data_IF_960720368419
#
_entry.id   IF_960720368419
#
_cell.length_a   1.000
_cell.length_b   1.000
_cell.length_c   1.000
_cell.angle_alpha   90.00
_cell.angle_beta   90.00
_cell.angle_gamma   90.00
#
_symmetry.space_group_name_H-M   'P 1'
#
loop_
_entity.id
_entity.type
_entity.pdbx_description
1 polymer ?
#
# COMPACT_ATOMS: atom_id res chain seq x y z
N UNK A 1 15.64 6.10 33.77
CA UNK A 1 16.60 4.60 32.87
C UNK A 1 15.42 5.48 31.43
N UNK A 2 16.39 5.37 30.47
CA UNK A 2 16.04 6.06 28.75
C UNK A 2 15.00 4.82 28.23
N UNK A 3 14.29 4.99 27.41
CA UNK A 3 13.48 4.42 26.68
C UNK A 3 14.12 2.76 26.50
N UNK A 4 15.13 2.84 25.99
CA UNK A 4 15.95 2.28 25.06
C UNK A 4 16.73 0.80 26.39
N UNK A 5 16.72 1.37 27.33
CA UNK A 5 17.28 0.56 28.71
C UNK A 5 16.05 -0.29 28.77
N UNK A 6 15.33 -0.26 28.71
CA UNK A 6 13.54 -0.98 29.36
C UNK A 6 13.72 -1.72 28.05
N UNK A 7 13.37 -1.91 26.94
CA UNK A 7 13.06 -2.26 25.77
C UNK A 7 14.27 -3.88 26.11
N UNK A 8 15.67 -3.29 26.43
CA UNK A 8 16.70 -4.84 26.08
C UNK A 8 16.44 -5.63 27.17
N UNK A 9 15.65 -5.15 28.33
CA UNK A 9 15.94 -5.22 29.35
C UNK A 9 14.63 -6.59 29.78
N UNK A 10 13.24 -5.55 28.73
CA UNK A 10 11.63 -7.12 28.49
C UNK A 10 12.42 -7.97 28.17
N UNK A 11 13.05 -7.37 26.22
CA UNK A 11 13.64 -8.79 26.11
C UNK A 11 14.23 -9.83 26.12
N UNK A 12 14.49 -9.70 27.14
CA UNK A 12 16.18 -10.30 27.68
C UNK A 12 15.19 -11.66 28.87
N UNK A 13 14.36 -10.75 29.30
CA UNK A 13 13.65 -11.13 30.83
C UNK A 13 12.50 -12.27 30.08
N UNK A 14 12.20 -11.86 28.41
CA UNK A 14 11.03 -12.86 28.32
C UNK A 14 11.40 -13.58 26.82
N UNK A 15 12.64 -13.50 26.17
CA UNK A 15 13.23 -14.03 25.48
C UNK A 15 14.38 -15.11 25.55
N UNK A 16 15.26 -14.42 25.90
CA UNK A 16 16.22 -15.05 26.34
C UNK A 16 16.60 -15.77 27.74
N UNK A 17 16.12 -15.25 28.74
CA UNK A 17 15.77 -15.69 29.95
C UNK A 17 14.61 -16.65 30.60
N UNK A 18 13.51 -16.42 29.90
CA UNK A 18 12.18 -16.53 30.25
C UNK A 18 12.05 -16.77 31.53
N UNK A 19 12.61 -15.73 32.38
CA UNK A 19 11.70 -15.47 33.74
C UNK A 19 10.41 -14.49 33.56
N UNK A 20 10.09 -14.00 32.94
CA UNK A 20 8.57 -13.53 32.34
C UNK A 20 7.98 -14.27 31.12
N UNK A 21 6.60 -14.35 31.52
CA UNK A 21 5.94 -15.44 30.67
C UNK A 21 4.81 -14.17 29.56
N UNK A 22 4.87 -14.40 28.42
CA UNK A 22 4.19 -13.78 27.57
C UNK A 22 2.64 -12.93 28.50
N UNK A 23 1.97 -14.15 28.88
CA UNK A 23 1.28 -13.73 29.77
C UNK A 23 0.99 -12.99 31.06
N UNK A 24 2.03 -13.25 31.95
CA UNK A 24 2.18 -12.26 33.12
C UNK A 24 2.86 -11.01 32.40
N UNK A 25 3.20 -10.96 31.48
CA UNK A 25 3.82 -9.24 30.33
C UNK A 25 2.10 -8.60 30.38
N UNK A 26 1.52 -9.26 29.91
CA UNK A 26 -0.04 -8.95 29.39
C UNK A 26 -0.72 -8.57 30.36
N UNK A 27 -0.96 -9.50 31.59
CA UNK A 27 -1.73 -9.16 32.72
C UNK A 27 -1.19 -7.83 33.23
N UNK A 28 0.59 -7.84 33.39
CA UNK A 28 0.85 -6.50 34.13
C UNK A 28 0.49 -5.18 33.44
N UNK A 29 0.33 -5.31 32.09
CA UNK A 29 0.11 -3.88 31.43
C UNK A 29 -0.72 -3.75 30.78
N UNK A 30 -1.96 -4.35 31.21
CA UNK A 30 -3.68 -4.85 30.72
C UNK A 30 -3.59 -3.41 31.62
N UNK A 31 -3.21 -2.61 32.50
CA UNK A 31 -3.72 -1.46 32.98
C UNK A 31 -3.44 -0.12 32.30
N UNK A 32 -2.35 -0.30 31.58
CA UNK A 32 -1.69 0.75 30.48
C UNK A 32 -2.51 0.74 29.49
N UNK A 33 -3.04 -0.68 28.62
CA UNK A 33 -3.30 -0.64 27.59
C UNK A 33 -5.05 -0.27 27.44
N UNK A 34 -5.77 -0.32 28.78
CA UNK A 34 -6.66 0.61 28.91
C UNK A 34 -7.34 1.39 29.74
N UNK A 35 -5.97 2.18 29.30
CA UNK A 35 -5.60 3.60 30.51
C UNK A 35 -6.83 4.61 30.00
N UNK A 36 -7.27 5.98 30.53
CA UNK A 36 -7.90 6.97 30.33
C UNK A 36 -7.18 8.15 29.56
N UNK A 37 -6.20 7.81 30.21
CA UNK A 37 -4.65 8.72 29.36
C UNK A 37 -4.59 8.44 27.84
N UNK A 38 -4.65 9.23 27.08
CA UNK A 38 -3.53 9.25 25.84
C UNK A 38 -2.34 8.81 25.31
N UNK A 39 -1.63 9.78 26.69
CA UNK A 39 -0.18 9.62 26.65
C UNK A 39 0.55 7.89 27.01
N UNK A 40 -0.21 7.29 27.99
CA UNK A 40 -0.09 6.35 28.87
C UNK A 40 -0.36 4.79 27.97
N UNK A 41 -1.48 5.19 27.20
CA UNK A 41 -1.99 4.13 26.10
C UNK A 41 -0.78 4.17 24.86
N UNK A 42 -0.29 5.35 24.31
CA UNK A 42 1.02 5.55 23.09
C UNK A 42 2.02 4.87 23.99
N UNK A 43 1.95 5.08 24.92
CA UNK A 43 3.32 4.42 25.82
C UNK A 43 3.40 3.28 25.78
N UNK A 44 2.59 2.58 26.24
CA UNK A 44 2.25 1.04 26.00
C UNK A 44 2.16 0.38 24.96
N UNK A 45 1.51 0.76 24.15
CA UNK A 45 1.73 0.19 22.86
C UNK A 45 2.55 0.39 22.01
N UNK A 46 3.58 1.41 21.79
CA UNK A 46 4.85 1.71 21.42
C UNK A 46 5.86 0.53 21.99
N UNK A 47 5.92 0.43 23.13
CA UNK A 47 6.49 -0.58 23.83
C UNK A 47 6.49 -1.95 23.29
N UNK A 48 4.82 -2.23 23.10
CA UNK A 48 4.53 -3.70 22.80
C UNK A 48 4.40 -3.93 21.32
N UNK A 49 4.25 -2.87 20.72
CA UNK A 49 4.80 -2.60 19.39
C UNK A 49 6.62 -2.84 19.11
N UNK A 50 7.33 -2.83 19.80
CA UNK A 50 9.22 -2.45 20.22
C UNK A 50 9.45 -3.98 20.52
N UNK A 51 8.73 -4.65 21.44
CA UNK A 51 8.76 -6.19 22.00
C UNK A 51 8.18 -6.88 20.78
N UNK A 52 7.17 -6.81 20.10
CA UNK A 52 6.91 -7.63 18.95
C UNK A 52 7.68 -8.25 17.90
N UNK A 53 8.15 -6.64 17.32
CA UNK A 53 9.44 -6.09 16.38
C UNK A 53 10.75 -7.13 16.69
N UNK A 54 10.89 -7.13 17.93
CA UNK A 54 12.05 -7.57 18.22
C UNK A 54 12.54 -9.31 18.23
N UNK A 55 11.11 -10.07 18.50
CA UNK A 55 10.77 -11.14 18.46
C UNK A 55 11.70 -12.30 17.30
N UNK A 56 12.17 -13.46 17.95
CA UNK A 56 12.47 -14.94 16.95
C UNK A 56 11.18 -15.21 15.72
N UNK A 57 11.51 -15.01 14.89
CA UNK A 57 10.17 -15.81 13.87
C UNK A 57 9.42 -17.18 14.21
N UNK A 58 10.25 -17.88 15.34
CA UNK A 58 9.78 -19.05 15.55
C UNK A 58 9.65 -18.96 17.20
N UNK A 59 9.72 -17.55 17.85
CA UNK A 59 9.88 -17.90 19.34
C UNK A 59 7.83 -17.78 19.65
N UNK A 60 7.09 -17.58 19.15
CA UNK A 60 5.47 -17.50 19.28
C UNK A 60 5.15 -18.80 18.40
N UNK A 61 3.95 -19.39 18.99
CA UNK A 61 3.15 -20.61 18.72
C UNK A 61 2.13 -20.10 17.96
N UNK A 62 1.58 -20.60 16.79
CA UNK A 62 0.43 -20.36 16.16
C UNK A 62 -0.84 -19.91 16.92
N UNK A 63 -0.95 -20.13 18.14
CA UNK A 63 -2.20 -20.03 18.81
C UNK A 63 -1.61 -18.72 19.61
N UNK A 64 -0.32 -18.46 19.58
CA UNK A 64 0.27 -16.95 20.15
C UNK A 64 0.06 -16.11 19.48
N UNK A 65 0.42 -16.17 18.07
CA UNK A 65 0.19 -15.27 17.18
C UNK A 65 -0.92 -14.95 16.52
N UNK A 66 -2.20 -15.94 16.61
CA UNK A 66 -3.45 -15.66 16.55
C UNK A 66 -4.08 -14.94 17.62
N UNK A 67 -3.63 -14.65 18.66
CA UNK A 67 -4.47 -14.55 19.82
C UNK A 67 -3.46 -12.94 19.80
N UNK A 68 -2.25 -12.86 19.81
CA UNK A 68 -1.61 -11.39 19.46
C UNK A 68 -1.87 -11.01 18.25
N UNK A 69 -2.36 -11.21 17.27
CA UNK A 69 -2.97 -10.54 15.90
C UNK A 69 -4.71 -10.18 16.43
N UNK A 70 -5.23 -10.89 16.86
CA UNK A 70 -6.83 -10.48 17.09
C UNK A 70 -6.78 -9.45 17.81
N UNK A 71 -5.69 -9.12 19.00
CA UNK A 71 -6.01 -8.31 20.18
C UNK A 71 -5.32 -6.84 18.96
N UNK A 72 -4.17 -7.43 18.30
CA UNK A 72 -4.03 -5.70 17.48
C UNK A 72 -5.29 -5.05 16.46
N UNK A 73 -5.52 -6.36 16.03
CA UNK A 73 -6.69 -5.81 14.99
C UNK A 73 -7.71 -5.34 15.64
N UNK A 74 -8.70 -5.81 16.62
CA UNK A 74 -9.27 -5.31 17.66
C UNK A 74 -8.64 -3.75 18.42
N UNK A 75 -7.94 -3.73 18.43
CA UNK A 75 -7.25 -2.01 19.08
C UNK A 75 -7.08 -1.07 17.90
N UNK A 76 -6.39 -1.76 16.66
CA UNK A 76 -6.51 -0.78 15.66
C UNK A 76 -7.87 -0.26 15.17
N UNK A 77 -9.06 -1.19 15.31
CA UNK A 77 -10.17 -0.47 14.95
C UNK A 77 -11.03 0.35 16.37
N UNK A 78 -10.39 0.26 17.87
CA UNK A 78 -11.11 0.76 18.84
C UNK A 78 -10.07 2.32 19.07
N UNK A 79 -8.68 2.34 18.72
CA UNK A 79 -7.87 3.73 19.47
C UNK A 79 -7.16 4.00 18.32
N UNK A 80 -7.59 5.26 18.07
CA UNK A 80 -6.97 6.29 17.24
C UNK A 80 -5.11 6.26 17.80
N UNK A 81 -5.19 6.54 18.97
CA UNK A 81 -3.88 6.24 19.57
C UNK A 81 -3.09 5.16 19.44
N UNK A 82 -3.90 4.11 19.78
CA UNK A 82 -2.93 2.68 19.57
C UNK A 82 -2.76 2.38 18.09
N UNK A 83 -3.19 2.48 17.13
CA UNK A 83 -3.75 2.32 15.59
C UNK A 83 -2.26 1.86 15.01
N UNK A 84 -1.20 3.13 15.40
CA UNK A 84 0.15 3.53 14.60
C UNK A 84 1.43 1.93 14.74
N UNK A 85 1.00 1.70 16.31
CA UNK A 85 2.08 1.05 17.15
C UNK A 85 1.50 -0.27 16.41
N UNK A 86 -0.04 -0.41 16.75
CA UNK A 86 -0.42 -1.93 16.13
C UNK A 86 0.07 -2.32 15.35
N UNK A 87 -0.33 -1.55 14.09
CA UNK A 87 -0.02 -1.84 12.58
C UNK A 87 1.65 -2.22 12.59
N UNK A 88 2.82 -1.69 13.34
CA UNK A 88 3.66 -2.03 13.15
C UNK A 88 3.74 -3.79 13.82
N UNK A 89 3.20 -4.01 14.91
CA UNK A 89 3.10 -5.17 15.91
C UNK A 89 2.31 -5.86 14.31
N UNK A 90 1.66 -5.70 13.74
CA UNK A 90 0.69 -6.32 13.11
C UNK A 90 1.68 -6.75 11.49
N UNK A 91 2.53 -6.05 11.19
CA UNK A 91 3.18 -5.94 10.24
C UNK A 91 4.14 -7.21 10.36
N UNK A 92 5.10 -6.61 11.84
CA UNK A 92 6.09 -7.87 11.84
C UNK A 92 5.48 -8.99 12.04
N UNK A 93 4.44 -9.29 12.57
CA UNK A 93 4.24 -10.70 13.21
C UNK A 93 3.62 -11.18 11.84
N UNK A 94 3.20 -10.72 10.86
CA UNK A 94 2.21 -11.11 9.84
C UNK A 94 3.71 -11.52 8.43
N UNK A 95 5.02 -10.67 8.59
CA UNK A 95 5.59 -11.07 7.60
C UNK A 95 7.37 -11.57 8.38
N UNK A 96 6.98 -12.10 9.58
CA UNK A 96 8.43 -12.88 10.23
C UNK A 96 8.10 -13.59 11.48
N UNK A 97 6.78 -13.99 11.70
CA UNK A 97 6.83 -15.25 12.81
C UNK A 97 7.18 -16.75 11.35
N UNK A 98 6.92 -17.44 11.81
CA UNK A 98 7.00 -18.81 11.24
C UNK A 98 5.69 -19.59 11.23
N UNK A 99 5.12 -19.47 12.56
CA UNK A 99 3.28 -20.15 12.87
C UNK A 99 2.68 -19.13 13.19
N UNK A 100 1.68 -18.94 11.32
CA UNK A 100 1.29 -18.53 11.08
C UNK A 100 -0.37 -19.08 11.46
N UNK A 101 -1.47 -18.48 11.90
CA UNK A 101 -2.47 -19.26 11.89
C UNK A 101 -3.29 -19.11 10.23
N UNK A 102 -3.86 -20.11 9.60
CA UNK A 102 -4.31 -20.57 8.18
C UNK A 102 -5.83 -18.88 8.13
N UNK A 103 -6.22 -18.60 7.30
CA UNK A 103 -7.05 -17.99 7.48
C UNK A 103 -6.92 -16.68 7.74
N UNK A 104 -5.72 -15.97 8.64
CA UNK A 104 -6.17 -15.02 9.00
C UNK A 104 -5.86 -13.82 8.28
N UNK A 105 -5.98 -14.09 6.60
CA UNK A 105 -5.74 -12.94 5.32
C UNK A 105 -6.82 -12.22 5.32
N UNK A 106 -8.41 -12.94 5.55
CA UNK A 106 -9.50 -12.52 5.69
C UNK A 106 -10.10 -11.42 6.91
N UNK A 107 -9.67 -11.82 8.23
CA UNK A 107 -10.04 -10.71 9.03
C UNK A 107 -9.16 -9.51 9.18
N UNK A 108 -7.71 -10.00 8.60
CA UNK A 108 -6.54 -8.99 8.24
C UNK A 108 -7.22 -7.70 7.05
N UNK A 109 -7.78 -8.22 6.35
CA UNK A 109 -8.20 -7.53 5.39
C UNK A 109 -9.47 -6.51 5.62
N UNK A 110 -10.59 -7.06 5.97
CA UNK A 110 -11.71 -6.68 6.50
C UNK A 110 -11.15 -5.25 7.81
N UNK A 111 -10.35 -5.56 8.24
CA UNK A 111 -10.24 -4.40 9.26
C UNK A 111 -9.14 -3.28 8.66
N UNK A 112 -8.34 -3.73 8.25
CA UNK A 112 -7.06 -2.91 7.56
C UNK A 112 -7.69 -2.01 6.47
N UNK A 113 -8.75 -3.22 5.59
CA UNK A 113 -8.93 -2.10 4.18
C UNK A 113 -10.19 -1.59 4.13
N UNK A 114 -11.54 -2.85 4.66
CA UNK A 114 -12.53 -2.35 4.98
C UNK A 114 -13.02 -1.50 5.78
N UNK A 115 -12.49 -1.35 6.87
CA UNK A 115 -13.30 -0.83 7.98
C UNK A 115 -12.92 0.72 8.62
N UNK A 116 -11.18 0.21 8.38
CA UNK A 116 -10.37 1.37 8.49
C UNK A 116 -10.51 2.53 7.83
N UNK A 117 -10.47 3.70 8.13
CA UNK A 117 -10.69 5.23 7.12
C UNK A 117 -8.96 5.53 7.02
N UNK A 118 -8.48 4.73 6.15
CA UNK A 118 -6.61 4.93 6.16
C UNK A 118 -6.73 6.45 5.96
N UNK A 119 -7.14 6.88 4.99
CA UNK A 119 -7.16 8.51 4.46
C UNK A 119 -7.25 9.55 5.86
N UNK A 120 -7.29 9.15 7.22
CA UNK A 120 -7.93 9.99 8.01
C UNK A 120 -6.52 9.98 9.20
N UNK A 121 -5.64 8.75 8.88
CA UNK A 121 -3.88 8.33 9.42
C UNK A 121 -2.90 9.61 8.80
N UNK A 122 -1.93 10.04 9.45
CA UNK A 122 -0.89 10.60 9.32
C UNK A 122 -0.20 10.34 8.04
N UNK A 123 0.89 10.79 7.52
CA UNK A 123 1.27 10.01 6.42
C UNK A 123 2.49 9.35 6.26
N UNK A 124 2.57 9.19 7.85
CA UNK A 124 3.88 8.31 8.75
C UNK A 124 3.37 7.03 8.66
N UNK A 125 1.96 7.11 9.55
CA UNK A 125 1.05 5.96 9.14
C UNK A 125 0.62 4.98 8.45
N UNK A 126 0.21 6.12 7.52
CA UNK A 126 -0.54 5.79 5.86
C UNK A 126 0.73 4.87 5.38
N UNK A 127 1.95 5.18 5.12
CA UNK A 127 3.32 4.79 4.80
C UNK A 127 3.56 3.72 5.71
N UNK A 128 3.20 3.47 6.58
CA UNK A 128 3.71 2.33 7.57
C UNK A 128 2.63 0.55 7.53
N UNK A 129 1.30 1.12 6.86
CA UNK A 129 0.05 0.32 6.16
C UNK A 129 0.99 -0.14 4.59
N UNK A 130 0.99 0.77 4.17
CA UNK A 130 1.41 0.27 2.60
C UNK A 130 2.90 -0.37 2.59
N UNK A 131 3.74 0.12 3.86
CA UNK A 131 5.43 -0.06 3.57
C UNK A 131 5.91 -0.05 4.50
N UNK A 132 6.67 -0.52 4.94
CA UNK A 132 7.82 -0.64 5.80
C UNK A 132 8.99 -1.07 4.87
N UNK A 133 10.10 0.29 5.25
CA UNK A 133 11.09 0.29 3.89
C UNK A 133 12.30 -0.42 4.09
N UNK A 134 12.47 -1.82 4.52
CA UNK A 134 13.29 -2.97 4.17
C UNK A 134 13.38 -4.14 3.63
N UNK A 135 11.52 -4.02 3.03
CA UNK A 135 11.33 -5.51 3.11
C UNK A 135 10.18 -5.44 1.90
N UNK A 136 10.73 -4.68 1.16
CA UNK A 136 10.14 -4.50 -0.44
C UNK A 136 9.79 -5.86 -1.54
N UNK A 137 11.03 -7.24 -1.07
CA UNK A 137 10.69 -8.49 -1.58
C UNK A 137 9.75 -9.48 -0.83
N UNK A 138 10.01 -9.61 0.40
CA UNK A 138 9.34 -10.54 1.17
C UNK A 138 7.63 -10.14 1.58
N UNK A 139 7.58 -9.11 1.98
CA UNK A 139 5.98 -8.53 2.02
C UNK A 139 5.40 -8.72 0.74
N UNK A 140 6.15 -8.21 -0.56
CA UNK A 140 5.39 -8.35 -1.53
C UNK A 140 5.15 -10.18 -2.12
N UNK A 141 5.58 -10.92 -2.09
CA UNK A 141 5.97 -12.35 -2.01
C UNK A 141 5.18 -13.07 -1.44
N UNK A 142 5.10 -12.77 0.00
CA UNK A 142 3.95 -12.71 1.35
C UNK A 142 2.44 -12.28 0.67
N UNK A 143 2.28 -10.89 0.12
CA UNK A 143 1.09 -10.80 0.27
C UNK A 143 0.59 -11.14 -1.14
N UNK A 144 1.45 -11.30 -2.58
CA UNK A 144 1.27 -12.00 -3.44
C UNK A 144 0.66 -13.65 -3.00
N UNK A 145 1.09 -14.50 -2.35
CA UNK A 145 1.13 -15.83 -1.81
C UNK A 145 -0.43 -15.05 -0.82
N UNK A 146 -0.50 -14.67 -0.38
CA UNK A 146 -1.88 -14.53 0.93
C UNK A 146 -3.04 -14.11 -0.39
N UNK A 147 -2.59 -13.23 -1.48
CA UNK A 147 -3.81 -12.65 -2.43
C UNK A 147 -4.28 -13.94 -2.66
N UNK A 148 -3.90 -14.77 -3.09
CA UNK A 148 -4.54 -16.39 -3.76
C UNK A 148 -5.72 -16.70 -2.43
N UNK A 149 -5.68 -16.14 -1.01
CA UNK A 149 -6.37 -16.51 -0.22
C UNK A 149 -8.00 -15.58 0.06
N UNK A 150 -7.44 -13.86 -0.29
CA UNK A 150 -8.72 -13.54 -0.53
C UNK A 150 -9.17 -13.04 -1.80
N UNK A 151 -8.71 -13.75 -2.98
CA UNK A 151 -9.33 -14.14 -4.07
C UNK A 151 -10.58 -14.46 -4.04
N UNK A 152 -11.38 -15.74 -3.35
CA UNK A 152 -12.50 -15.55 -3.22
C UNK A 152 -13.78 -14.73 -2.74
N UNK A 153 -13.06 -13.65 -2.00
CA UNK A 153 -14.00 -12.28 -1.58
C UNK A 153 -14.62 -11.92 -3.08
N UNK A 154 -13.82 -11.88 -4.04
CA UNK A 154 -14.43 -11.42 -5.20
C UNK A 154 -14.16 -9.89 -5.14
N UNK A 155 -15.53 -9.35 -5.93
CA UNK A 155 -15.46 -7.97 -5.86
C UNK A 155 -15.68 -6.62 -4.67
N UNK A 156 -16.21 -7.91 -3.67
CA UNK A 156 -16.00 -7.19 -2.20
C UNK A 156 -14.89 -6.39 -1.67
N UNK A 157 -13.92 -7.34 -2.29
CA UNK A 157 -12.56 -7.23 -2.06
C UNK A 157 -11.67 -6.14 -2.61
N UNK A 158 -11.96 -6.43 -4.22
CA UNK A 158 -11.79 -5.08 -4.83
C UNK A 158 -12.19 -3.58 -4.90
N UNK A 159 -13.88 -3.72 -4.27
CA UNK A 159 -14.45 -2.67 -4.07
C UNK A 159 -13.89 -1.95 -2.64
N UNK A 160 -13.41 -2.57 -1.83
CA UNK A 160 -12.49 -2.36 -0.42
C UNK A 160 -11.03 -1.48 -0.52
N UNK A 161 -10.77 -2.15 -1.76
CA UNK A 161 -9.21 -2.16 -1.85
C UNK A 161 -9.13 -0.60 -2.85
N UNK A 162 -10.29 -0.53 -3.87
CA UNK A 162 -10.67 0.74 -4.20
C UNK A 162 -11.31 2.00 -3.67
N UNK A 163 -11.52 1.70 -2.51
CA UNK A 163 -11.89 2.75 -1.65
C UNK A 163 -10.57 2.82 -0.66
N UNK A 164 -9.91 2.36 0.01
CA UNK A 164 -8.46 2.27 0.50
C UNK A 164 -7.89 3.33 -0.31
N UNK A 165 -7.23 2.68 -1.40
CA UNK A 165 -6.01 3.17 -2.45
C UNK A 165 -6.46 4.80 -2.99
N UNK A 166 -7.81 5.20 -3.11
CA UNK A 166 -8.43 6.41 -3.30
C UNK A 166 -8.28 7.37 -2.57
N UNK A 167 -7.79 8.31 -2.91
CA UNK A 167 -7.38 9.64 -2.56
C UNK A 167 -5.61 9.49 -1.75
N UNK A 168 -4.70 8.69 -1.46
CA UNK A 168 -3.36 8.96 -1.35
C UNK A 168 -2.47 9.45 -2.28
N UNK A 169 -1.63 10.48 -1.27
CA UNK A 169 -1.07 11.77 -2.18
C UNK A 169 0.24 12.11 -2.02
N UNK A 170 1.06 11.03 -0.90
CA UNK A 170 2.00 11.07 -0.34
C UNK A 170 2.83 10.65 -1.14
N UNK A 171 4.03 10.80 -1.82
CA UNK A 171 5.00 10.15 -2.47
C UNK A 171 6.07 9.26 -2.11
N UNK A 172 5.64 8.70 -0.96
CA UNK A 172 6.33 7.73 -0.35
C UNK A 172 5.35 6.34 -0.26
N UNK A 173 4.09 6.96 -0.78
CA UNK A 173 3.12 5.92 -0.46
C UNK A 173 2.93 5.41 -2.06
N UNK A 174 2.54 6.54 -3.25
CA UNK A 174 2.57 5.79 -4.79
C UNK A 174 3.05 4.64 -4.59
N UNK A 175 4.65 4.77 -4.80
CA UNK A 175 4.94 3.26 -5.60
C UNK A 175 4.39 1.98 -5.16
N UNK A 176 4.24 1.73 -4.00
CA UNK A 176 3.45 0.88 -3.09
C UNK A 176 1.95 0.12 -3.80
N UNK A 177 1.29 1.53 -3.50
CA UNK A 177 -0.48 1.26 -4.07
C UNK A 177 -0.25 1.14 -5.67
N UNK A 178 0.54 1.54 -6.24
CA UNK A 178 1.05 1.45 -7.57
C UNK A 178 0.95 -0.23 -7.64
N UNK A 179 2.27 -0.84 -7.28
CA UNK A 179 2.69 -2.26 -6.85
C UNK A 179 1.47 -3.45 -6.78
N UNK A 180 0.48 -2.52 -5.33
CA UNK A 180 -0.43 -3.33 -4.53
C UNK A 180 -1.60 -3.74 -5.93
N UNK A 181 -2.05 -2.46 -6.78
CA UNK A 181 -3.03 -2.45 -7.67
C UNK A 181 -2.75 -3.33 -9.06
N UNK A 182 -1.81 -3.41 -9.03
CA UNK A 182 -0.76 -4.46 -10.68
C UNK A 182 -1.41 -5.76 -10.06
N UNK A 183 -0.92 -5.84 -8.80
CA UNK A 183 -1.35 -7.15 -8.30
C UNK A 183 -2.57 -7.47 -7.82
N UNK A 184 -3.66 -7.07 -7.53
CA UNK A 184 -4.94 -6.69 -7.27
C UNK A 184 -5.21 -6.77 -9.17
N UNK A 185 -4.88 -6.12 -10.21
CA UNK A 185 -5.56 -5.87 -11.20
C UNK A 185 -5.60 -7.61 -11.61
N UNK A 186 -4.38 -7.73 -12.13
CA UNK A 186 -3.78 -9.38 -11.91
C UNK A 186 -4.92 -10.72 -11.60
N UNK A 187 -4.89 -10.30 -10.31
CA UNK A 187 -5.38 -11.70 -9.27
C UNK A 187 -6.94 -11.94 -9.61
N UNK A 188 -7.86 -10.45 -9.95
CA UNK A 188 -9.12 -10.43 -9.59
C UNK A 188 -9.53 -10.34 -11.04
N UNK A 189 -10.93 -11.40 -11.16
CA UNK A 189 -11.80 -10.81 -12.01
C UNK A 189 -12.59 -9.50 -11.79
N UNK A 190 -12.01 -8.18 -11.88
CA UNK A 190 -12.96 -6.95 -11.51
C UNK A 190 -14.17 -6.75 -12.60
N UNK A 191 -14.48 -7.16 -13.53
CA UNK A 191 -16.36 -7.22 -14.57
C UNK A 191 -16.60 -5.46 -14.01
N UNK A 192 -17.81 -5.30 -13.09
CA UNK A 192 -18.26 -4.40 -13.44
C UNK A 192 -17.05 -2.86 -12.93
N UNK A 193 -16.39 -2.95 -12.11
CA UNK A 193 -15.23 -2.45 -11.26
C UNK A 193 -14.84 -1.62 -12.05
N UNK A 194 -14.49 -2.29 -13.58
CA UNK A 194 -13.12 -1.75 -14.81
C UNK A 194 -12.61 -0.65 -14.59
N UNK A 195 -14.18 0.54 -14.91
CA UNK A 195 -13.84 2.18 -15.16
C UNK A 195 -13.86 2.35 -13.44
N UNK A 196 -14.18 2.11 -12.60
CA UNK A 196 -13.64 2.71 -11.11
C UNK A 196 -12.28 2.44 -10.58
N UNK A 197 -11.89 1.40 -10.97
CA UNK A 197 -10.37 0.93 -10.86
C UNK A 197 -9.31 1.38 -12.16
N UNK A 198 -9.64 2.25 -13.00
CA UNK A 198 -8.97 2.59 -14.45
C UNK A 198 -9.00 4.27 -13.68
N UNK A 199 -10.22 4.45 -13.60
CA UNK A 199 -10.43 5.85 -12.58
C UNK A 199 -9.25 6.85 -11.90
N UNK A 200 -9.40 5.38 -10.61
CA UNK A 200 -8.28 6.09 -9.42
C UNK A 200 -6.90 6.56 -9.84
N UNK A 201 -6.21 5.38 -11.15
CA UNK A 201 -5.38 5.64 -11.42
C UNK A 201 -4.96 6.84 -12.26
N UNK A 202 -5.99 7.55 -13.29
CA UNK A 202 -5.98 8.38 -14.22
C UNK A 202 -5.71 9.53 -13.34
N UNK A 203 -6.27 9.79 -11.88
CA UNK A 203 -6.13 10.55 -11.34
C UNK A 203 -4.97 11.55 -11.12
N UNK A 204 -3.53 10.42 -10.87
CA UNK A 204 -2.16 10.61 -11.10
C UNK A 204 -1.46 10.86 -11.89
N UNK A 205 -2.27 10.89 -13.35
CA UNK A 205 -1.57 10.94 -14.73
C UNK A 205 -2.01 12.45 -15.35
N UNK A 206 -1.49 13.65 -15.45
CA UNK A 206 0.20 13.20 -15.20
C UNK A 206 0.88 13.34 -14.54
N UNK A 207 2.04 12.60 -13.99
CA UNK A 207 3.00 12.79 -12.49
C UNK A 207 3.16 13.88 -12.43
N UNK A 208 2.77 14.74 -11.46
CA UNK A 208 3.27 16.43 -11.01
C UNK A 208 4.12 15.97 -9.58
N UNK A 209 5.41 15.40 -9.97
CA UNK A 209 6.42 15.47 -8.56
C UNK A 209 6.81 16.51 -8.93
N UNK A 210 7.52 17.36 -7.74
CA UNK A 210 8.53 17.94 -7.34
C UNK A 210 9.39 17.62 -6.03
N UNK A 211 10.53 16.97 -6.96
CA UNK A 211 11.47 16.54 -5.76
C UNK A 211 11.99 17.82 -4.56
N UNK A 212 11.98 17.38 -3.37
CA UNK A 212 12.17 18.46 -2.53
C UNK A 212 13.53 18.17 -2.54
N UNK A 213 14.30 18.98 -2.21
CA UNK A 213 16.01 19.49 -2.14
C UNK A 213 16.97 18.23 -1.24
N UNK A 214 16.15 17.55 -0.82
CA UNK A 214 16.99 16.17 0.38
C UNK A 214 16.85 15.25 -0.40
N UNK A 215 17.80 14.55 -1.36
CA UNK A 215 18.06 13.08 -1.78
C UNK A 215 16.79 12.20 -1.42
N UNK A 216 15.93 12.45 -1.73
CA UNK A 216 14.91 11.16 -1.07
C UNK A 216 15.00 9.86 -2.47
N UNK A 217 14.72 8.83 -2.07
CA UNK A 217 14.88 7.51 -2.81
C UNK A 217 13.82 7.68 -4.07
N UNK A 218 13.19 8.71 -3.75
CA UNK A 218 11.50 8.18 -5.04
C UNK A 218 11.99 9.07 -5.85
N UNK A 219 12.22 8.78 -7.57
CA UNK A 219 12.44 9.94 -8.53
C UNK A 219 10.97 9.71 -9.13
N UNK A 220 10.72 10.77 -9.80
CA UNK A 220 8.97 11.21 -10.45
C UNK A 220 9.06 9.74 -11.80
N UNK A 221 10.22 9.55 -12.39
CA UNK A 221 10.65 8.56 -12.98
C UNK A 221 10.39 7.29 -12.78
N UNK A 222 10.06 6.93 -11.47
CA UNK A 222 9.15 5.60 -10.44
C UNK A 222 8.51 6.19 -10.53
N UNK A 223 7.63 7.03 -10.13
CA UNK A 223 6.08 7.22 -10.57
C UNK A 223 5.56 7.48 -11.81
N UNK A 224 6.33 7.78 -12.27
CA UNK A 224 5.88 7.83 -13.83
C UNK A 224 5.40 6.56 -14.30
N UNK A 225 6.78 5.42 -14.28
CA UNK A 225 6.55 4.08 -14.92
C UNK A 225 5.68 3.30 -14.07
N UNK A 226 5.14 4.00 -12.88
CA UNK A 226 4.34 3.34 -11.24
C UNK A 226 3.11 3.33 -11.81
N UNK A 227 2.81 4.35 -12.39
CA UNK A 227 1.41 4.89 -13.15
C UNK A 227 1.21 4.53 -14.45
N UNK A 228 2.06 4.32 -14.87
CA UNK A 228 1.66 3.81 -16.65
C UNK A 228 1.73 2.36 -16.47
N UNK A 229 2.40 1.67 -15.45
CA UNK A 229 2.46 0.10 -15.41
C UNK A 229 0.61 0.05 -14.93
N UNK A 230 0.02 0.57 -14.15
CA UNK A 230 -1.13 0.87 -13.36
C UNK A 230 -2.37 0.88 -14.68
N UNK A 231 -1.82 2.01 -15.24
CA UNK A 231 -2.86 2.07 -16.12
C UNK A 231 -2.91 1.17 -17.67
N UNK A 232 -2.32 0.28 -17.57
CA UNK A 232 -1.63 -0.73 -18.67
C UNK A 232 -1.58 -2.13 -18.20
N UNK A 233 -2.61 -2.50 -16.94
CA UNK A 233 -2.27 -3.56 -15.58
C UNK A 233 -3.65 -4.31 -16.60
N UNK A 234 -4.78 -4.07 -16.89
CA UNK A 234 -5.74 -5.26 -17.69
C UNK A 234 -5.85 -4.53 -19.14
N UNK A 235 -6.25 -5.48 -20.30
CA UNK A 235 -6.67 -5.10 -21.74
C UNK A 235 -8.15 -4.35 -21.70
N UNK A 236 -8.52 -4.54 -20.61
CA UNK A 236 -9.77 -3.86 -20.55
C UNK A 236 -10.04 -2.42 -20.15
N UNK A 237 -8.52 -2.00 -19.76
CA UNK A 237 -8.32 -0.67 -19.29
C UNK A 237 -8.32 0.29 -20.71
N UNK A 238 -8.10 -0.71 -21.99
CA UNK A 238 -7.95 -0.23 -23.31
C UNK A 238 -8.77 1.03 -23.88
N UNK A 239 -9.69 1.01 -24.09
CA UNK A 239 -10.50 2.16 -24.36
C UNK A 239 -10.79 3.67 -23.43
N UNK A 240 -10.57 3.41 -21.97
CA UNK A 240 -10.59 4.36 -21.11
C UNK A 240 -9.07 5.14 -21.50
N UNK A 241 -7.67 4.41 -21.52
CA UNK A 241 -6.74 4.54 -21.79
C UNK A 241 -6.24 5.75 -23.10
N UNK A 242 -6.88 5.16 -23.61
CA UNK A 242 -6.75 5.68 -25.36
C UNK A 242 -7.11 7.14 -25.50
N UNK A 243 -8.63 6.98 -24.36
CA UNK A 243 -9.46 8.45 -24.29
C UNK A 243 -8.56 9.12 -23.73
N UNK A 244 -7.72 8.69 -22.05
CA UNK A 244 -6.99 9.58 -21.72
C UNK A 244 -5.56 10.23 -22.40
N UNK A 245 -4.93 9.03 -22.99
CA UNK A 245 -4.34 9.49 -24.17
C UNK A 245 -4.77 10.99 -24.88
N UNK A 246 -5.58 10.66 -25.75
CA UNK A 246 -5.90 11.85 -26.07
C UNK A 246 -6.29 13.36 -25.72
N UNK A 247 -6.16 13.14 -24.94
CA UNK A 247 -7.31 14.46 -24.12
C UNK A 247 -5.72 15.00 -23.64
N UNK A 248 -4.63 13.96 -23.27
CA UNK A 248 -3.43 14.89 -22.85
C UNK A 248 -2.77 15.67 -24.01
N UNK A 249 -2.86 14.71 -24.82
CA UNK A 249 -2.16 15.10 -26.36
C UNK A 249 -2.56 16.28 -27.09
N UNK A 250 -3.90 16.35 -26.96
CA UNK A 250 -4.77 17.52 -27.51
C UNK A 250 -4.69 18.69 -26.62
N UNK A 251 -4.92 18.32 -25.63
CA UNK A 251 -4.78 19.47 -24.48
C UNK A 251 -3.63 20.52 -24.16
N UNK A 252 -4.09 21.75 -25.11
CA UNK A 252 -2.91 23.01 -25.12
C UNK A 252 -2.21 23.45 -24.18
N UNK A 253 -2.63 23.39 -22.69
CA UNK A 253 -2.60 23.70 -21.39
C UNK A 253 -1.29 22.24 -20.95
N UNK A 254 -1.38 21.27 -21.44
CA UNK A 254 -0.27 20.34 -20.69
C UNK A 254 1.31 20.56 -21.52
N UNK A 255 2.25 20.61 -20.65
CA UNK A 255 3.43 21.19 -20.66
C UNK A 255 4.10 19.64 -21.79
N UNK A 256 5.27 20.13 -22.33
CA UNK A 256 6.04 18.96 -23.06
C UNK A 256 6.34 17.41 -22.12
N UNK A 257 6.43 18.05 -20.98
CA UNK A 257 7.05 16.94 -19.94
C UNK A 257 5.74 15.93 -19.96
N UNK A 258 4.69 16.72 -19.77
CA UNK A 258 3.63 15.71 -19.87
C UNK A 258 3.20 15.08 -20.70
N UNK A 259 3.30 15.44 -21.88
CA UNK A 259 3.32 15.30 -23.44
C UNK A 259 4.08 14.13 -24.02
N UNK A 260 5.10 14.28 -23.40
CA UNK A 260 6.04 13.50 -23.25
C UNK A 260 5.55 11.79 -22.64
N UNK A 261 4.90 12.14 -21.29
CA UNK A 261 4.36 11.01 -20.07
C UNK A 261 3.38 10.39 -20.81
N UNK A 262 2.78 11.82 -21.73
CA UNK A 262 1.31 10.82 -22.57
C UNK A 262 2.15 10.19 -23.71
N UNK A 263 3.00 9.92 -24.23
CA UNK A 263 4.13 9.31 -25.23
C UNK A 263 4.33 7.98 -25.23
N UNK A 264 4.98 8.17 -23.25
CA UNK A 264 5.43 6.71 -23.00
C UNK A 264 4.10 5.66 -22.62
N UNK A 265 3.12 6.39 -21.85
CA UNK A 265 1.64 6.09 -22.20
C UNK A 265 1.41 4.62 -23.15
N UNK A 266 1.51 5.80 -24.71
CA UNK A 266 0.85 5.33 -25.46
C UNK A 266 1.88 4.40 -25.98
N UNK A 267 3.37 3.89 -25.47
CA UNK A 267 3.46 3.09 -25.99
C UNK A 267 3.79 1.84 -25.44
N UNK A 268 3.31 1.54 -24.40
CA UNK A 268 2.85 0.94 -23.53
C UNK A 268 1.94 0.09 -23.86
N UNK A 269 0.70 0.98 -24.11
CA UNK A 269 -0.80 0.53 -23.80
C UNK A 269 -1.16 0.12 -25.52
N UNK A 270 -0.11 0.71 -26.66
CA UNK A 270 -0.49 -0.30 -27.89
C UNK A 270 0.27 -1.76 -28.03
N UNK A 271 1.20 -2.21 -27.14
CA UNK A 271 1.59 -3.51 -27.05
C UNK A 271 0.85 -4.19 -25.86
N UNK A 272 -0.23 -3.62 -25.07
CA UNK A 272 -1.21 -4.17 -24.32
C UNK A 272 -2.78 -3.98 -24.84
N UNK A 273 -2.98 -2.99 -25.64
CA UNK A 273 -4.20 -3.06 -25.54
C UNK A 273 -4.48 -4.23 -27.10
N UNK A 274 -5.94 -3.74 -27.66
CA UNK A 274 -6.65 -4.44 -28.97
C UNK A 274 -6.81 -3.05 -30.04
N UNK A 275 -5.69 -3.46 -31.14
CA UNK A 275 -5.92 -2.46 -31.87
C UNK A 275 -6.94 -1.74 -32.50
N UNK A 276 -8.36 -2.33 -31.88
CA UNK A 276 -9.63 -1.88 -32.39
C UNK A 276 -9.88 -0.85 -31.49
N UNK A 277 -9.34 -0.71 -30.54
CA UNK A 277 -9.00 0.04 -29.23
C UNK A 277 -8.98 1.31 -29.66
N UNK A 278 -8.01 1.58 -30.02
CA UNK A 278 -7.29 3.02 -30.68
C UNK A 278 -7.97 3.32 -32.05
N UNK A 279 -8.53 2.77 -32.96
CA UNK A 279 -8.81 3.52 -34.43
C UNK A 279 -10.04 4.57 -34.01
N UNK A 280 -10.40 5.10 -33.04
CA UNK A 280 -11.13 5.94 -33.23
C UNK A 280 -10.67 7.62 -32.25
N UNK A 281 -9.42 7.01 -31.58
CA UNK A 281 -8.57 8.30 -31.64
C UNK A 281 -6.90 8.61 -32.12
N UNK A 282 -7.26 7.36 -33.00
CA UNK A 282 -5.79 7.47 -34.19
C UNK A 282 -5.62 9.31 -34.76
N UNK A 283 -6.37 9.83 -34.97
CA UNK A 283 -6.38 11.36 -36.07
C UNK A 283 -5.69 12.05 -34.64
N UNK A 284 -6.63 12.24 -33.55
CA UNK A 284 -6.09 13.23 -32.76
C UNK A 284 -4.46 12.97 -32.18
N UNK A 285 -4.65 11.59 -31.59
CA UNK A 285 -2.96 11.16 -31.42
C UNK A 285 -2.26 11.58 -32.05
N UNK A 286 -2.28 11.21 -33.31
CA UNK A 286 -1.09 11.37 -34.61
C UNK A 286 -0.80 12.88 -34.87
N UNK A 287 -1.83 13.39 -34.42
CA UNK A 287 -1.75 14.87 -34.35
C UNK A 287 -0.85 15.13 -33.15
N UNK A 288 -1.18 15.12 -32.17
CA UNK A 288 0.06 15.67 -31.10
C UNK A 288 1.30 14.87 -31.21
N UNK A 289 1.25 13.88 -31.40
CA UNK A 289 2.52 13.32 -32.03
C UNK A 289 3.59 13.81 -32.69
N UNK A 290 2.96 14.78 -33.98
CA UNK A 290 3.95 15.47 -35.27
C UNK A 290 4.02 16.88 -34.53
N UNK A 291 2.78 17.18 -33.21
CA UNK A 291 3.07 18.59 -32.82
C UNK A 291 4.30 18.38 -31.83
N UNK A 292 4.69 17.07 -31.11
CA UNK A 292 5.56 17.05 -30.45
C UNK A 292 7.02 16.58 -31.05
N UNK A 293 6.58 15.46 -31.54
CA UNK A 293 8.21 14.92 -32.69
C UNK A 293 8.68 16.07 -33.71
N UNK A 294 8.01 16.32 -34.05
CA UNK A 294 8.60 17.44 -35.39
C UNK A 294 8.38 18.82 -34.98
N UNK A 295 8.39 19.40 -33.71
CA UNK A 295 8.20 20.71 -33.56
C UNK A 295 9.64 20.76 -33.11
N UNK A 296 10.51 21.76 -33.07
CA UNK A 296 12.12 22.44 -32.79
C UNK A 296 11.80 22.42 -31.39
N UNK A 297 10.88 23.39 -31.07
CA UNK A 297 10.87 24.19 -29.72
C UNK A 297 10.53 22.81 -29.00
N UNK A 298 10.40 21.75 -28.90
CA UNK A 298 9.88 20.26 -28.22
C UNK A 298 11.46 19.03 -28.27
N UNK A 299 12.34 19.50 -29.00
CA UNK A 299 13.31 18.78 -28.96
C UNK A 299 14.69 18.66 -28.23
#
# INVERSE_FOLDING_TARGET
MTPFENQSDLFQQLVVERRLSLSEFFESRRPLFFSDSDIVKENAFSELGDLICSFPKDFLSEQQVELLLNFLLQQLDASIVAAPYCIRGINHLVLHSSNFPHGFEIPLFQIMFRDGNVQSWDPEKRLLQYIYEKFNKYSMLKFSSTILDVVPLGLDFVSAFIKTISGEQHPKCLPMVFRMFVIVAHSFSIGPLVEDMFEIMSWYFPIEFKQSSSGAPITQELLERGCIKCLTALPEFGPFCYLLIEEKMTDEECSIEQKHEACALLAEAVMVFRPDDIVNHLEPILGGLRAIGLNPKCL
#
